data_IF_425255652265
#
_entry.id   IF_425255652265
#
_cell.length_a   1.000
_cell.length_b   1.000
_cell.length_c   1.000
_cell.angle_alpha   90.00
_cell.angle_beta   90.00
_cell.angle_gamma   90.00
#
_symmetry.space_group_name_H-M   'P 1'
#
loop_
_entity.id
_entity.type
_entity.pdbx_description
1 polymer ?
#
# COMPACT_ATOMS: atom_id res chain seq x y z
N UNK A 1 22.57 13.10 -0.82
CA UNK A 1 21.38 11.91 -1.53
C UNK A 1 20.16 12.09 -1.40
N UNK A 2 19.57 12.23 -2.29
CA UNK A 2 18.27 12.83 -2.14
C UNK A 2 17.23 11.72 -2.31
N UNK A 3 16.90 11.22 -1.15
CA UNK A 3 15.62 10.15 -0.90
C UNK A 3 14.69 10.25 -1.73
N UNK A 4 14.14 9.92 -2.88
CA UNK A 4 13.71 9.15 -3.77
C UNK A 4 12.76 7.75 -3.87
N UNK A 5 12.48 7.82 -2.82
CA UNK A 5 11.45 7.11 -2.32
C UNK A 5 9.96 6.99 -1.82
N UNK A 6 9.65 7.98 -1.87
CA UNK A 6 8.31 8.21 -1.21
C UNK A 6 7.48 7.85 -2.53
N UNK A 7 7.99 7.99 -4.10
CA UNK A 7 7.20 7.53 -5.38
C UNK A 7 7.32 6.09 -5.04
N UNK A 8 7.90 5.69 -5.20
CA UNK A 8 8.29 4.28 -5.19
C UNK A 8 7.45 3.35 -4.15
N UNK A 9 7.04 3.73 -2.22
CA UNK A 9 6.37 3.41 -1.76
C UNK A 9 4.87 3.30 -2.10
N UNK A 10 4.75 4.35 -2.53
CA UNK A 10 3.20 4.79 -3.22
C UNK A 10 2.57 4.16 -4.30
N UNK A 11 3.79 3.82 -5.09
CA UNK A 11 3.40 2.58 -6.27
C UNK A 11 3.40 1.07 -6.08
N UNK A 12 4.33 0.70 -5.01
CA UNK A 12 4.44 -0.38 -4.31
C UNK A 12 2.59 -0.19 -3.82
N UNK A 13 1.93 0.13 -3.02
CA UNK A 13 0.88 0.42 -2.40
C UNK A 13 -0.37 0.44 -3.25
N UNK A 14 -0.25 1.16 -4.68
CA UNK A 14 -0.97 0.74 -5.50
C UNK A 14 -1.03 -0.63 -6.40
N UNK A 15 0.06 -1.00 -6.03
CA UNK A 15 0.13 -2.54 -6.82
C UNK A 15 -1.07 -3.46 -5.26
N UNK A 16 -0.72 -2.94 -4.31
CA UNK A 16 -0.93 -3.67 -3.33
C UNK A 16 -2.20 -3.67 -3.14
N UNK A 17 -2.98 -2.20 -3.24
CA UNK A 17 -4.41 -2.75 -3.19
C UNK A 17 -4.92 -3.16 -4.61
N UNK A 18 -4.41 -2.84 -5.79
CA UNK A 18 -5.08 -4.04 -6.87
C UNK A 18 -4.77 -5.62 -6.81
N UNK A 19 -4.26 -6.07 -5.80
CA UNK A 19 -4.00 -7.40 -5.13
C UNK A 19 -5.07 -8.16 -5.33
N UNK A 20 -4.89 -9.24 -5.18
CA UNK A 20 -6.05 -10.18 -5.31
C UNK A 20 -6.89 -10.56 -3.49
N UNK A 21 -5.69 -10.56 -2.69
CA UNK A 21 -5.93 -10.75 -1.45
C UNK A 21 -6.41 -9.86 -1.06
N UNK A 22 -6.08 -8.14 -1.36
CA UNK A 22 -6.99 -7.08 -0.45
C UNK A 22 -8.31 -6.54 -1.56
N UNK A 23 -8.41 -7.09 -2.69
CA UNK A 23 -10.06 -7.39 -3.37
C UNK A 23 -10.93 -8.42 -2.28
N UNK A 24 -10.50 -9.13 -2.07
CA UNK A 24 -11.02 -9.94 -1.70
C UNK A 24 -11.19 -9.80 -0.15
N UNK A 25 -10.47 -9.30 0.36
CA UNK A 25 -10.95 -8.59 2.00
C UNK A 25 -11.77 -7.50 1.79
N UNK A 26 -11.55 -6.75 1.04
CA UNK A 26 -12.11 -5.64 0.92
C UNK A 26 -13.76 -5.92 0.39
N UNK A 27 -14.08 -7.05 -0.45
CA UNK A 27 -15.56 -7.34 -0.68
C UNK A 27 -15.78 -7.98 0.50
N UNK A 28 -15.25 -8.75 1.14
CA UNK A 28 -15.75 -9.64 2.58
C UNK A 28 -16.61 -8.68 3.05
N UNK A 29 -15.89 -7.36 3.51
CA UNK A 29 -16.34 -6.28 4.39
C UNK A 29 -16.55 -5.65 3.92
N UNK A 30 -17.19 -5.32 2.75
CA UNK A 30 -17.80 -4.47 2.25
C UNK A 30 -17.10 -2.90 1.88
N UNK A 31 -15.81 -2.92 1.81
CA UNK A 31 -14.51 -1.74 1.73
C UNK A 31 -14.67 -1.50 0.20
N UNK A 32 -15.83 -1.55 -0.76
CA UNK A 32 -15.00 -1.76 -2.37
C UNK A 32 -14.87 0.00 -2.82
N UNK A 33 -16.17 0.15 -1.99
CA UNK A 33 -15.82 2.01 -2.27
C UNK A 33 -15.32 2.81 -1.90
N UNK A 34 -14.33 2.34 -0.52
CA UNK A 34 -13.04 3.17 0.33
C UNK A 34 -11.60 2.39 -0.52
N UNK A 35 -11.82 1.50 -1.15
CA UNK A 35 -10.79 1.23 -1.86
C UNK A 35 -10.31 1.38 -2.82
N UNK A 36 -11.19 1.81 -3.51
CA UNK A 36 -11.44 2.16 -4.96
C UNK A 36 -10.79 3.89 -4.82
N UNK A 37 -11.58 4.53 -3.48
CA UNK A 37 -11.40 5.72 -3.50
C UNK A 37 -9.82 6.31 -3.12
N UNK A 38 -9.13 5.20 -2.32
CA UNK A 38 -7.96 5.30 -1.98
C UNK A 38 -7.21 5.19 -2.95
N UNK A 39 -7.62 4.26 -3.51
CA UNK A 39 -6.18 3.49 -4.87
C UNK A 39 -6.55 5.45 -6.01
N UNK A 40 -7.67 6.18 -6.29
CA UNK A 40 -7.89 7.23 -6.83
C UNK A 40 -7.21 8.19 -6.57
N UNK A 41 -7.06 8.49 -4.67
CA UNK A 41 -6.26 9.63 -4.55
C UNK A 41 -5.08 9.34 -4.37
N UNK A 42 -4.51 8.27 -3.93
CA UNK A 42 -3.19 7.92 -3.93
C UNK A 42 -2.19 7.65 -5.74
N UNK A 43 -2.84 7.40 -6.94
CA UNK A 43 -2.51 7.45 -7.68
C UNK A 43 -2.89 9.40 -8.72
N UNK A 44 -3.24 10.13 -7.83
CA UNK A 44 -3.28 11.37 -8.03
C UNK A 44 -2.46 12.00 -7.32
N UNK A 45 -1.44 11.39 -5.94
CA UNK A 45 -0.43 12.15 -5.32
C UNK A 45 0.86 11.40 -5.76
N UNK A 46 0.64 10.18 -6.71
CA UNK A 46 1.88 9.56 -7.26
C UNK A 46 2.35 10.57 -8.45
N UNK A 47 1.00 10.89 -9.18
CA UNK A 47 1.39 11.25 -10.55
C UNK A 47 2.13 13.15 -9.77
N UNK A 48 1.97 13.53 -8.80
CA UNK A 48 2.98 14.70 -8.02
C UNK A 48 4.10 14.92 -7.09
N UNK A 49 4.33 13.24 -6.77
CA UNK A 49 5.40 12.71 -5.92
C UNK A 49 6.86 13.45 -6.85
N UNK A 50 6.64 12.81 -7.99
CA UNK A 50 8.09 12.83 -8.53
C UNK A 50 8.65 14.55 -8.46
N UNK A 51 7.91 15.21 -9.18
CA UNK A 51 7.98 16.98 -9.00
C UNK A 51 8.38 17.41 -7.47
N UNK A 52 7.56 17.14 -6.86
CA UNK A 52 7.87 16.95 -5.07
C UNK A 52 9.62 16.79 -5.03
N UNK A 53 9.91 15.73 -4.95
CA UNK A 53 11.01 14.85 -4.86
C UNK A 53 12.12 15.54 -5.07
N UNK A 54 11.94 16.39 -6.59
CA UNK A 54 13.03 17.17 -7.01
C UNK A 54 13.05 18.29 -6.46
N UNK A 55 12.29 19.09 -6.15
CA UNK A 55 12.19 20.29 -5.54
C UNK A 55 12.46 20.14 -4.35
N UNK A 56 12.30 19.34 -3.18
CA UNK A 56 12.56 18.78 -1.91
C UNK A 56 13.68 19.47 -1.25
N UNK A 57 14.91 19.76 -2.27
CA UNK A 57 16.30 19.99 -2.24
C UNK A 57 16.05 21.11 -1.38
N UNK A 58 15.61 22.20 -2.22
CA UNK A 58 15.72 23.88 -2.15
C UNK A 58 14.22 24.14 -1.68
N UNK A 59 13.32 23.30 -1.00
CA UNK A 59 12.38 23.78 -0.30
C UNK A 59 11.49 22.82 1.02
N UNK A 60 11.78 23.53 2.67
CA UNK A 60 11.50 22.63 3.53
C UNK A 60 10.13 22.42 3.45
N UNK A 61 9.36 23.48 3.12
CA UNK A 61 7.80 23.08 3.22
C UNK A 61 7.41 21.70 2.20
N UNK A 62 8.47 21.21 1.26
CA UNK A 62 7.90 20.45 0.23
C UNK A 62 8.90 19.15 1.26
N UNK A 63 10.05 19.25 1.72
CA UNK A 63 11.23 18.32 2.09
C UNK A 63 9.78 18.02 3.47
N UNK A 64 9.31 18.94 4.24
CA UNK A 64 8.55 18.16 5.29
C UNK A 64 7.14 17.65 4.76
N UNK A 65 6.38 17.95 4.12
CA UNK A 65 5.46 17.08 4.00
C UNK A 65 5.86 16.01 3.17
N UNK A 66 6.84 15.97 2.47
CA UNK A 66 7.16 14.74 1.80
C UNK A 66 7.48 13.57 2.93
N UNK A 67 7.69 14.07 3.98
CA UNK A 67 8.38 13.26 5.44
C UNK A 67 7.10 12.92 6.37
N UNK A 68 6.28 13.73 5.83
CA UNK A 68 4.81 13.57 6.85
C UNK A 68 4.13 12.24 5.72
N UNK A 69 4.32 12.51 4.42
CA UNK A 69 3.66 11.71 3.81
C UNK A 69 4.26 10.23 3.84
N UNK A 70 5.33 10.29 3.77
CA UNK A 70 6.34 8.90 3.87
C UNK A 70 5.50 8.40 5.20
N UNK A 71 5.88 8.54 6.04
CA UNK A 71 5.07 8.03 7.32
C UNK A 71 3.52 7.50 7.19
N UNK A 72 2.92 8.06 6.81
CA UNK A 72 1.43 7.39 6.24
C UNK A 72 1.42 6.39 5.43
N UNK A 73 2.07 6.73 3.77
CA UNK A 73 2.15 5.33 3.36
C UNK A 73 2.77 4.09 4.19
N UNK A 74 3.99 4.01 4.89
CA UNK A 74 4.33 3.26 5.45
C UNK A 74 3.09 2.93 6.22
N UNK A 75 2.71 2.83 7.12
CA UNK A 75 1.21 2.92 7.99
C UNK A 75 0.55 2.60 7.31
N UNK A 76 0.15 3.05 5.95
CA UNK A 76 -0.96 1.80 4.91
C UNK A 76 -0.11 0.50 4.41
N UNK A 77 1.12 0.54 4.27
CA UNK A 77 1.77 -0.79 3.49
C UNK A 77 1.51 -1.78 4.49
N UNK A 78 1.90 -1.59 5.53
CA UNK A 78 2.21 -2.60 6.79
C UNK A 78 0.43 -3.14 7.20
N UNK A 79 -0.35 -2.16 6.86
CA UNK A 79 -2.13 -2.67 6.88
C UNK A 79 -2.61 -3.64 5.54
N UNK A 80 -1.87 -3.54 4.40
CA UNK A 80 -2.04 -4.47 3.69
C UNK A 80 -1.24 -5.63 3.63
N UNK A 81 0.19 -5.49 3.80
CA UNK A 81 1.11 -7.24 4.42
C UNK A 81 0.33 -7.28 5.21
N UNK A 82 -0.28 -6.86 6.18
CA UNK A 82 -0.99 -8.11 7.45
C UNK A 82 -2.38 -8.73 6.75
N UNK A 83 -2.69 -7.93 5.71
CA UNK A 83 -4.17 -8.68 5.09
C UNK A 83 -3.87 -10.07 4.22
N UNK A 84 -2.23 -9.17 2.85
CA UNK A 84 -1.73 -10.70 2.28
C UNK A 84 -1.00 -11.75 3.09
N UNK A 85 -0.22 -11.56 4.18
CA UNK A 85 -0.13 -12.25 5.04
C UNK A 85 -0.89 -13.05 5.65
N UNK A 86 -2.23 -12.47 5.94
CA UNK A 86 -3.57 -13.61 6.99
C UNK A 86 -4.00 -14.37 5.63
N UNK A 87 -4.35 -14.04 4.63
CA UNK A 87 -4.44 -14.94 3.23
C UNK A 87 -3.78 -15.58 3.27
N UNK A 88 -2.34 -15.65 2.90
CA UNK A 88 -1.59 -16.63 2.72
C UNK A 88 -1.86 -17.62 4.12
N UNK A 89 -1.99 -17.35 5.47
CA UNK A 89 -1.63 -18.07 6.53
C UNK A 89 -2.95 -18.70 5.80
N UNK A 90 -4.40 -18.51 5.80
CA UNK A 90 -5.26 -19.12 5.25
C UNK A 90 -5.34 -20.65 4.29
N UNK A 91 -4.26 -20.10 3.39
CA UNK A 91 -4.40 -20.80 2.66
C UNK A 91 -3.35 -22.27 2.55
N UNK A 92 -1.93 -21.80 3.79
CA UNK A 92 -1.24 -23.14 4.06
C UNK A 92 -1.97 -23.41 5.15
N UNK A 93 -3.12 -23.59 5.85
CA UNK A 93 -3.97 -24.31 6.60
C UNK A 93 -4.93 -24.84 6.21
N UNK A 94 -5.89 -24.11 5.09
CA UNK A 94 -6.32 -25.25 4.40
C UNK A 94 -5.48 -26.23 3.81
N UNK A 95 -4.30 -26.55 3.25
CA UNK A 95 -3.17 -27.40 2.32
C UNK A 95 -2.65 -28.49 3.44
N UNK A 96 -2.46 -27.74 4.98
CA UNK A 96 -2.26 -28.29 5.82
C UNK A 96 -3.37 -29.47 6.27
N UNK A 97 -4.05 -28.93 6.54
CA UNK A 97 -5.18 -29.46 7.35
C UNK A 97 -5.79 -31.07 6.80
N UNK A 98 -5.12 -31.15 4.95
CA UNK A 98 -5.85 -32.63 4.15
C UNK A 98 -4.70 -33.30 4.36
N UNK A 99 -3.85 -33.23 4.55
CA UNK A 99 -2.69 -34.62 4.51
C UNK A 99 -2.98 -35.02 5.61
N UNK A 100 -3.41 -34.46 7.07
CA UNK A 100 -3.31 -35.36 8.84
C UNK A 100 -4.69 -36.27 8.37
N UNK A 101 -5.40 -36.46 7.36
CA UNK A 101 -6.25 -37.22 7.38
C UNK A 101 -6.65 -38.82 6.28
N UNK A 102 -5.52 -39.87 6.82
CA UNK A 102 -5.85 -40.76 6.24
C UNK A 102 -5.42 -41.90 7.56
#
# INVERSE_FOLDING_TARGET
MADAFTSEIAKSLLGKLGSFSVQEFCLAWGLEADVARLEKRLSAITAVLSDAEQKQSKNDRIRFWLNDLREVLYDAEDVLDEIECETLRRQVVKTTGSTSRK
#
